data_IF_268764375745
#
_entry.id   IF_268764375745
#
_cell.length_a   1.000
_cell.length_b   1.000
_cell.length_c   1.000
_cell.angle_alpha   90.00
_cell.angle_beta   90.00
_cell.angle_gamma   90.00
#
_symmetry.space_group_name_H-M   'P 1'
#
loop_
_entity.id
_entity.type
_entity.pdbx_description
1 polymer ?
#
# COMPACT_ATOMS: atom_id res chain seq x y z
N UNK A 1 -13.91 -13.61 1.24
CA UNK A 1 -12.94 -14.94 1.35
C UNK A 1 -11.65 -14.34 -0.18
N UNK A 2 -12.45 -14.62 -1.48
CA UNK A 2 -11.60 -14.20 -2.49
C UNK A 2 -10.60 -12.52 -2.75
N UNK A 3 -12.13 -11.45 -2.28
CA UNK A 3 -11.36 -10.18 -2.23
C UNK A 3 -10.18 -10.18 -1.03
N UNK A 4 -10.11 -10.84 -0.37
CA UNK A 4 -9.20 -10.36 0.77
C UNK A 4 -7.94 -10.78 -0.15
N UNK A 5 -7.43 -11.97 -0.38
CA UNK A 5 -6.22 -12.61 -0.91
C UNK A 5 -6.38 -11.98 -2.53
N UNK A 6 -6.98 -11.54 -2.86
CA UNK A 6 -6.29 -10.39 -4.09
C UNK A 6 -6.22 -9.24 -3.27
N UNK A 7 -6.99 -8.42 -2.18
CA UNK A 7 -6.18 -7.26 -2.04
C UNK A 7 -4.88 -7.07 -1.52
N UNK A 8 -4.15 -8.80 -0.97
CA UNK A 8 -2.87 -9.02 -0.26
C UNK A 8 -1.94 -9.09 -1.06
N UNK A 9 -2.19 -9.49 -2.29
CA UNK A 9 -1.57 -9.53 -4.07
C UNK A 9 -1.33 -8.74 -4.57
N UNK A 10 -2.79 -7.71 -4.44
CA UNK A 10 -2.68 -6.24 -5.22
C UNK A 10 -1.60 -5.38 -3.93
N UNK A 11 -0.88 -5.37 -3.04
CA UNK A 11 -0.50 -4.94 -1.81
C UNK A 11 1.07 -5.34 -1.95
N UNK A 12 1.12 -6.34 -2.12
CA UNK A 12 2.66 -7.37 -2.31
C UNK A 12 3.26 -6.53 -4.02
N UNK A 13 2.19 -6.57 -4.57
CA UNK A 13 2.86 -6.30 -5.98
C UNK A 13 2.88 -4.92 -6.04
N UNK A 14 1.64 -4.39 -5.43
CA UNK A 14 1.87 -2.93 -5.54
C UNK A 14 3.00 -2.00 -5.06
N UNK A 15 3.05 -2.32 -3.75
CA UNK A 15 4.65 -2.18 -3.22
C UNK A 15 5.78 -1.99 -4.03
N UNK A 16 5.58 -3.61 -4.15
CA UNK A 16 7.20 -3.95 -5.18
C UNK A 16 7.14 -3.20 -6.43
N UNK A 17 5.94 -2.97 -6.86
CA UNK A 17 5.94 -2.11 -8.66
C UNK A 17 6.03 -0.89 -8.18
N UNK A 18 5.93 -0.58 -7.12
CA UNK A 18 5.91 1.25 -6.53
C UNK A 18 7.43 1.49 -6.47
N UNK A 19 7.82 0.39 -5.64
CA UNK A 19 9.61 0.72 -5.57
C UNK A 19 10.10 0.70 -6.49
N UNK A 20 9.75 -0.38 -7.60
CA UNK A 20 10.41 0.26 -8.95
C UNK A 20 10.23 1.17 -9.81
N UNK A 21 8.85 1.55 -9.69
CA UNK A 21 8.71 2.38 -10.43
C UNK A 21 9.19 4.42 -10.02
N UNK A 22 8.51 4.17 -8.89
CA UNK A 22 8.21 5.85 -8.42
C UNK A 22 9.68 6.05 -7.97
N UNK A 23 10.88 5.55 -7.75
CA UNK A 23 12.31 5.75 -7.99
C UNK A 23 12.59 6.44 -9.19
N UNK A 24 12.13 6.33 -10.33
CA UNK A 24 12.46 6.42 -11.79
C UNK A 24 11.97 8.01 -11.69
N UNK A 25 10.77 8.59 -11.00
CA UNK A 25 10.18 9.93 -11.06
C UNK A 25 10.90 10.81 -11.28
N UNK A 26 11.50 11.50 -12.02
CA UNK A 26 12.63 12.67 -11.44
C UNK A 26 11.95 13.69 -10.71
N UNK A 27 10.61 13.52 -10.14
CA UNK A 27 9.88 14.76 -9.03
C UNK A 27 9.51 14.15 -7.86
N UNK A 28 10.18 12.97 -7.73
CA UNK A 28 10.24 12.45 -6.50
C UNK A 28 11.35 12.38 -6.17
N UNK A 29 11.27 12.84 -4.47
CA UNK A 29 12.33 12.98 -3.75
C UNK A 29 13.26 11.88 -3.22
N UNK A 30 14.60 12.26 -4.05
CA UNK A 30 15.21 11.04 -3.59
C UNK A 30 15.79 10.99 -1.88
N UNK A 31 15.43 10.01 -0.96
CA UNK A 31 15.76 8.04 -2.38
C UNK A 31 14.07 7.74 -2.25
N UNK A 32 13.21 7.60 -3.27
CA UNK A 32 12.11 7.19 -3.08
C UNK A 32 11.43 5.92 -2.55
N UNK A 33 10.01 5.07 -3.10
CA UNK A 33 9.97 3.99 -2.00
C UNK A 33 10.71 3.54 -1.68
N UNK A 34 11.19 2.56 -0.80
CA UNK A 34 12.51 1.83 -0.20
C UNK A 34 11.54 0.94 0.46
N UNK A 35 12.11 -0.68 0.62
CA UNK A 35 11.84 -1.57 1.66
C UNK A 35 13.49 -1.91 2.07
N UNK A 36 14.13 -1.73 3.34
CA UNK A 36 15.01 -1.90 3.83
C UNK A 36 14.95 -3.10 5.22
N UNK A 37 15.69 -3.57 5.06
CA UNK A 37 15.52 -4.64 6.05
C UNK A 37 16.40 -4.01 7.33
N UNK A 38 16.15 -3.87 8.78
CA UNK A 38 16.67 -3.10 9.68
C UNK A 38 17.29 -3.96 10.11
N UNK A 39 18.35 -4.76 10.22
CA UNK A 39 19.08 -5.54 11.22
C UNK A 39 19.12 -5.38 12.59
N UNK A 40 18.53 -6.63 12.99
CA UNK A 40 18.24 -6.72 14.56
C UNK A 40 16.59 -5.81 14.94
N UNK A 41 15.99 -5.37 14.14
CA UNK A 41 14.54 -4.96 14.62
C UNK A 41 13.41 -5.65 13.64
N UNK A 42 14.22 -5.67 12.24
CA UNK A 42 13.18 -6.98 11.72
C UNK A 42 13.02 -7.82 12.27
N UNK A 43 12.25 -8.35 13.31
CA UNK A 43 12.28 -9.59 13.65
C UNK A 43 10.58 -9.59 14.34
N UNK A 44 10.08 -10.49 13.57
CA UNK A 44 8.81 -11.32 13.89
C UNK A 44 8.91 -12.82 14.79
N UNK A 45 8.55 -12.80 16.07
CA UNK A 45 8.60 -13.90 16.83
C UNK A 45 10.27 -14.44 17.25
N UNK A 46 10.98 -13.53 17.11
CA UNK A 46 12.45 -13.93 17.50
C UNK A 46 13.02 -14.46 15.99
N UNK A 47 12.82 -14.48 15.02
CA UNK A 47 13.08 -14.90 13.56
C UNK A 47 13.21 -13.73 12.87
N UNK A 48 14.28 -13.26 12.93
CA UNK A 48 15.20 -12.19 12.25
C UNK A 48 15.26 -12.19 10.23
N UNK A 49 14.16 -11.45 9.42
CA UNK A 49 14.51 -11.11 8.67
C UNK A 49 15.71 -10.76 7.95
N UNK A 50 16.16 -11.74 6.78
CA UNK A 50 17.10 -11.50 6.11
C UNK A 50 17.22 -11.00 5.18
N UNK A 51 15.82 -11.06 4.62
CA UNK A 51 15.43 -11.12 3.04
C UNK A 51 14.78 -9.85 2.90
N UNK A 52 14.51 -9.04 1.29
CA UNK A 52 13.86 -8.01 1.52
C UNK A 52 12.13 -8.81 1.00
N UNK A 53 12.13 -9.87 0.83
CA UNK A 53 11.10 -10.39 -0.06
C UNK A 53 10.05 -10.95 1.25
N UNK A 54 10.80 -11.21 2.43
CA UNK A 54 9.67 -11.81 3.46
C UNK A 54 9.42 -10.61 4.15
N UNK A 55 10.16 -9.46 4.14
CA UNK A 55 9.90 -8.11 4.55
C UNK A 55 8.39 -7.48 3.98
N UNK A 56 8.48 -7.47 2.45
CA UNK A 56 7.70 -7.34 1.15
C UNK A 56 6.34 -8.17 1.51
N UNK A 57 6.47 -9.15 1.94
CA UNK A 57 5.29 -10.50 2.15
C UNK A 57 4.18 -10.30 3.09
N UNK A 58 5.07 -10.01 4.22
CA UNK A 58 4.42 -9.48 5.67
C UNK A 58 3.85 -8.07 5.47
N UNK A 59 4.71 -7.04 4.91
CA UNK A 59 3.88 -5.32 5.03
C UNK A 59 2.56 -5.45 3.85
N UNK A 60 2.79 -6.75 2.76
CA UNK A 60 1.53 -6.35 1.55
C UNK A 60 0.54 -7.73 2.19
N UNK A 61 0.70 -8.36 2.91
CA UNK A 61 -0.22 -9.02 3.96
C UNK A 61 -1.26 -8.26 4.94
N UNK A 62 -0.16 -7.52 5.38
CA UNK A 62 -0.92 -6.31 6.52
C UNK A 62 -1.58 -4.78 5.75
N UNK A 63 -0.78 -4.76 4.49
CA UNK A 63 -1.91 -3.86 4.08
C UNK A 63 -2.96 -4.21 3.35
N UNK A 64 -3.16 -5.62 2.69
CA UNK A 64 -4.10 -6.50 2.30
C UNK A 64 -5.34 -6.36 3.51
N UNK A 65 -5.12 -6.81 4.85
CA UNK A 65 -5.89 -6.70 6.13
C UNK A 65 -6.34 -4.91 6.22
N UNK A 66 -5.56 -4.19 6.33
CA UNK A 66 -5.79 -2.61 6.48
C UNK A 66 -6.73 -2.39 5.55
N UNK A 67 -6.63 -2.28 4.33
CA UNK A 67 -7.35 -2.51 3.25
C UNK A 67 -9.07 -3.15 3.28
N UNK A 68 -8.96 -4.23 3.93
CA UNK A 68 -10.04 -4.60 4.11
C UNK A 68 -10.97 -4.04 5.48
N UNK A 69 -10.49 -4.11 5.95
CA UNK A 69 -10.87 -3.99 7.38
C UNK A 69 -11.21 -2.44 7.58
N UNK A 70 -10.22 -1.49 7.51
CA UNK A 70 -10.05 -0.17 7.72
C UNK A 70 -10.75 0.75 6.84
N UNK A 71 -10.22 0.66 5.39
CA UNK A 71 -10.98 0.94 4.36
C UNK A 71 -12.54 1.55 3.96
N UNK A 72 -13.57 0.07 4.42
CA UNK A 72 -15.08 0.27 4.43
C UNK A 72 -15.36 1.78 5.75
N UNK A 73 -14.56 1.35 7.13
CA UNK A 73 -14.73 2.24 7.86
C UNK A 73 -14.58 3.48 7.81
N UNK A 74 -13.59 3.97 6.92
CA UNK A 74 -12.72 5.20 6.77
C UNK A 74 -14.00 5.26 5.47
N UNK A 75 -14.44 4.41 4.96
CA UNK A 75 -15.29 5.40 3.44
C UNK A 75 -16.95 5.59 4.25
N UNK A 76 -17.10 4.71 5.15
CA UNK A 76 -18.53 4.88 6.14
C UNK A 76 -18.35 6.47 6.52
N UNK A 77 -17.67 6.78 7.35
CA UNK A 77 -16.84 8.18 8.18
C UNK A 77 -16.76 9.36 6.98
N UNK A 78 -16.38 8.90 5.59
CA UNK A 78 -16.04 10.12 5.47
C UNK A 78 -17.38 10.28 3.75
N UNK A 79 -17.92 9.48 3.69
CA UNK A 79 -19.23 9.35 2.87
C UNK A 79 -19.77 10.95 2.75
N UNK A 80 -19.88 11.85 3.70
CA UNK A 80 -20.68 12.91 3.70
C UNK A 80 -19.30 13.97 2.82
N UNK A 81 -18.41 14.25 3.21
CA UNK A 81 -17.09 14.61 2.48
C UNK A 81 -17.02 14.55 1.21
N UNK A 82 -17.05 13.03 1.22
CA UNK A 82 -16.84 12.79 -0.17
C UNK A 82 -17.82 13.23 -1.13
N UNK A 83 -18.79 13.32 -1.21
CA UNK A 83 -20.18 13.33 -1.64
C UNK A 83 -19.85 14.97 -2.31
N UNK A 84 -19.53 15.89 -1.18
CA UNK A 84 -19.18 16.85 -1.09
C UNK A 84 -17.94 17.49 -1.99
N UNK A 85 -16.94 16.62 -2.39
CA UNK A 85 -15.53 16.32 -2.66
C UNK A 85 -15.61 16.01 -3.97
N UNK A 86 -16.53 15.34 -4.44
CA UNK A 86 -16.99 14.95 -5.43
C UNK A 86 -16.31 13.76 -6.09
N UNK A 87 -15.92 12.43 -4.85
CA UNK A 87 -15.58 11.46 -4.77
C UNK A 87 -13.64 11.91 -4.60
N UNK A 88 -12.89 13.14 -4.49
CA UNK A 88 -11.62 13.27 -4.73
C UNK A 88 -10.65 13.16 -3.42
N UNK A 89 -12.18 12.93 -2.55
CA UNK A 89 -11.39 12.66 -0.77
C UNK A 89 -11.22 10.70 -0.95
N UNK A 90 -11.79 10.13 -2.02
CA UNK A 90 -11.80 9.05 -2.17
C UNK A 90 -9.63 8.73 -2.11
N UNK A 91 -9.39 9.55 -3.11
CA UNK A 91 -7.86 9.43 -3.53
C UNK A 91 -6.89 9.65 -1.86
N UNK A 92 -7.54 10.42 -1.02
CA UNK A 92 -6.82 10.70 -0.14
C UNK A 92 -7.34 9.77 0.82
N UNK A 93 -7.90 8.85 1.35
CA UNK A 93 -8.79 7.51 1.62
C UNK A 93 -7.54 6.42 1.54
N UNK A 94 -7.43 6.35 -0.05
CA UNK A 94 -6.55 4.93 -0.46
C UNK A 94 -4.97 5.58 0.03
N UNK A 95 -4.58 7.34 -0.29
CA UNK A 95 -3.27 7.35 0.21
C UNK A 95 -3.04 7.32 1.95
N UNK A 96 -3.91 7.61 2.71
CA UNK A 96 -4.11 7.55 4.09
C UNK A 96 -3.73 5.84 4.50
N UNK A 97 -4.57 4.65 3.59
CA UNK A 97 -4.40 3.55 3.77
C UNK A 97 -2.51 3.35 3.60
N UNK A 98 -1.90 3.74 2.68
CA UNK A 98 -1.05 3.45 2.44
C UNK A 98 0.29 3.67 3.42
N UNK A 99 -0.65 4.91 3.35
CA UNK A 99 0.42 5.79 4.55
C UNK A 99 0.18 5.36 5.98
N UNK A 100 -0.79 4.86 6.44
CA UNK A 100 -0.76 3.56 7.79
C UNK A 100 0.03 2.57 7.49
N UNK A 101 0.23 1.58 6.22
CA UNK A 101 1.59 0.95 6.50
C UNK A 101 2.80 1.56 6.41
N UNK A 102 2.94 2.42 5.88
CA UNK A 102 3.82 3.14 6.10
C UNK A 102 5.19 3.50 7.22
N UNK A 103 3.86 3.88 8.18
CA UNK A 103 3.95 4.42 9.56
C UNK A 103 4.25 3.60 10.78
N UNK A 104 3.43 1.79 10.40
CA UNK A 104 3.78 0.89 11.28
C UNK A 104 4.51 0.15 10.64
N UNK A 105 4.99 0.45 9.52
CA UNK A 105 6.16 -0.58 9.45
C UNK A 105 7.55 0.00 8.88
N UNK A 106 8.53 0.31 9.91
CA UNK A 106 10.17 1.17 9.95
C UNK A 106 10.48 0.24 8.90
N UNK A 107 10.60 -0.89 8.45
CA UNK A 107 10.97 -1.15 6.98
C UNK A 107 10.55 -0.94 5.64
N UNK A 108 9.04 -0.41 5.83
CA UNK A 108 8.62 0.64 4.62
C UNK A 108 8.71 1.76 5.06
N UNK A 109 9.75 2.69 3.77
CA UNK A 109 10.04 4.15 3.95
C UNK A 109 9.05 4.60 2.04
N UNK A 110 8.11 5.47 2.54
CA UNK A 110 8.01 5.99 1.56
C UNK A 110 7.71 7.85 1.66
N UNK A 111 8.83 8.39 0.94
CA UNK A 111 9.11 9.95 1.29
C UNK A 111 7.97 10.77 0.90
N UNK A 112 7.63 11.07 1.74
CA UNK A 112 6.97 12.73 1.41
C UNK A 112 5.52 12.22 0.79
N UNK A 113 4.68 13.38 0.23
CA UNK A 113 3.31 12.87 0.02
C UNK A 113 3.17 12.84 -1.77
N UNK A 114 4.22 13.39 -2.42
CA UNK A 114 4.35 12.70 -4.05
C UNK A 114 4.70 11.25 -4.29
N UNK A 115 5.58 10.77 -3.01
CA UNK A 115 5.87 9.44 -3.64
C UNK A 115 4.39 8.72 -3.04
N UNK A 116 4.44 8.95 -1.92
CA UNK A 116 2.59 8.08 -1.48
C UNK A 116 1.62 8.18 -2.42
N UNK A 117 1.26 9.31 -3.32
CA UNK A 117 0.62 9.61 -4.39
C UNK A 117 0.62 8.87 -5.08
N UNK A 118 2.01 8.17 -6.34
CA UNK A 118 2.35 7.66 -7.19
C UNK A 118 1.76 6.31 -6.44
N UNK A 119 2.47 5.67 -5.19
CA UNK A 119 2.75 4.47 -4.91
C UNK A 119 0.76 4.23 -4.38
N UNK A 120 0.08 4.84 -4.18
CA UNK A 120 -1.23 4.93 -4.23
C UNK A 120 -1.88 4.57 -5.40
N UNK A 121 -1.64 5.29 -6.01
CA UNK A 121 -2.13 5.43 -8.12
C UNK A 121 -1.73 3.81 -8.24
N UNK A 122 -0.48 3.06 -8.76
CA UNK A 122 -0.28 1.99 -8.88
C UNK A 122 -0.98 0.80 -7.74
N UNK A 123 -1.09 0.67 -7.22
CA UNK A 123 -1.78 0.07 -5.87
C UNK A 123 -2.89 -0.09 -6.36
N UNK A 124 -4.10 1.26 -7.07
CA UNK A 124 -5.00 1.08 -6.94
C UNK A 124 -5.28 0.63 -8.87
N UNK A 125 -4.51 1.11 -9.34
CA UNK A 125 -4.57 0.64 -10.75
C UNK A 125 -4.64 -1.02 -10.76
N UNK A 126 -3.60 -1.78 -9.88
CA UNK A 126 -3.32 -3.06 -10.02
C UNK A 126 -4.59 -3.74 -9.12
N UNK A 127 -5.32 -3.04 -8.08
CA UNK A 127 -6.27 -3.79 -7.27
C UNK A 127 -7.58 -3.67 -8.54
N UNK A 128 -7.74 -2.44 -9.88
CA UNK A 128 -8.37 -2.46 -10.56
C UNK A 128 -8.42 -3.74 -11.51
N UNK A 129 -7.24 -3.53 -12.49
CA UNK A 129 -6.92 -4.57 -13.09
C UNK A 129 -7.36 -6.04 -12.33
N UNK A 130 -6.63 -6.56 -10.97
CA UNK A 130 -6.83 -8.06 -10.57
C UNK A 130 -8.42 -7.97 -10.46
N UNK A 131 -8.95 -7.39 -9.94
CA UNK A 131 -10.83 -6.76 -9.64
C UNK A 131 -11.51 -7.39 -10.76
N UNK A 132 -11.14 -6.64 -12.42
CA UNK A 132 -11.68 -6.90 -13.57
C UNK A 132 -11.20 -7.71 -14.41
N UNK A 133 -10.21 -8.87 -14.04
CA UNK A 133 -10.19 -10.21 -14.40
C UNK A 133 -10.67 -10.84 -13.61
N UNK A 134 -10.82 -10.88 -12.62
CA UNK A 134 -11.62 -12.35 -11.42
C UNK A 134 -13.02 -11.44 -11.42
N UNK A 135 -13.86 -10.77 -12.63
CA UNK A 135 -14.88 -10.64 -12.82
C UNK A 135 -15.26 -10.96 -14.31
N UNK A 136 -14.69 -11.45 -14.59
CA UNK A 136 -14.94 -11.86 -16.26
C UNK A 136 -15.09 -13.38 -16.59
N UNK A 137 -15.00 -14.18 -15.33
CA UNK A 137 -16.06 -15.86 -15.46
C UNK A 137 -16.58 -15.95 -14.46
#
# INVERSE_FOLDING_TARGET
MRRLFLQIIAGILGLWLASKFVQFLPWVTPPGVRIEVIPGQSSLFGINFTAVWQVLILIGCVFGFVNFFIKPVLKFITTPIRALTFGLFTLIINMALVWIVDVLFPELTIPGIVALFWTTIIIWILNFLLLKFHKKV
#
